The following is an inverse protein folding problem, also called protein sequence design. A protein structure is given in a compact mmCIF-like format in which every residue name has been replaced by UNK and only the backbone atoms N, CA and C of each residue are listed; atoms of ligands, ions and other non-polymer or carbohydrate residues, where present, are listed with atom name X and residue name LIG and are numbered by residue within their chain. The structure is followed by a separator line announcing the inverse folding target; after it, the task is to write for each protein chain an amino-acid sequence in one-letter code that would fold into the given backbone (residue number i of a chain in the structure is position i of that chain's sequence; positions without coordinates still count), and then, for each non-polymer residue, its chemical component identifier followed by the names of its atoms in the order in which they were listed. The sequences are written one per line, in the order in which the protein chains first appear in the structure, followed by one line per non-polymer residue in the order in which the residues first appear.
data_IF_028481937237
#
_entry.id   IF_028481937237
#
_cell.length_a   1.000
_cell.length_b   1.000
_cell.length_c   1.000
_cell.angle_alpha   90.00
_cell.angle_beta   90.00
_cell.angle_gamma   90.00
#
_symmetry.space_group_name_H-M   'P 1'
#
loop_
_entity.id
_entity.type
_entity.pdbx_description
1 polymer ?
#
# COMPACT_ATOMS: atom_id res chain seq x y z
N UNK A 1 12.82 -5.61 12.11
CA UNK A 1 11.91 -4.64 12.28
C UNK A 1 11.06 -3.92 12.86
N UNK A 2 10.08 -2.96 12.06
CA UNK A 2 9.39 -2.14 12.86
C UNK A 2 8.06 -2.46 12.50
N UNK A 3 7.19 -2.54 13.38
CA UNK A 3 5.53 -2.74 12.45
C UNK A 3 5.36 -1.55 12.50
N UNK A 4 5.01 -1.07 11.89
CA UNK A 4 4.69 0.26 10.82
C UNK A 4 2.62 -0.08 10.34
N UNK A 5 2.35 0.76 10.36
CA UNK A 5 1.38 1.30 10.30
C UNK A 5 0.66 1.83 9.01
N UNK A 6 0.06 1.64 8.15
CA UNK A 6 -0.08 2.10 6.64
C UNK A 6 -1.37 2.51 6.67
N UNK A 7 -2.39 3.60 6.26
CA UNK A 7 -3.31 4.12 6.05
C UNK A 7 -3.88 4.84 5.17
N UNK A 8 -5.44 4.48 4.10
CA UNK A 8 -5.86 5.03 3.32
C UNK A 8 -6.86 5.37 3.84
N UNK A 9 -7.57 7.21 3.83
CA UNK A 9 -9.14 7.24 4.32
C UNK A 9 -9.48 8.10 2.92
N UNK A 10 -10.87 7.78 2.99
CA UNK A 10 -11.88 8.84 2.19
C UNK A 10 -11.87 10.16 2.60
N UNK A 11 -11.49 11.37 1.61
CA UNK A 11 -11.37 12.32 1.95
C UNK A 11 -12.60 12.92 2.48
N UNK A 12 -14.16 12.32 1.93
CA UNK A 12 -15.20 12.81 2.38
C UNK A 12 -15.68 12.28 3.96
N UNK A 13 -15.91 11.04 3.16
CA UNK A 13 -16.57 10.10 4.22
C UNK A 13 -15.74 9.74 5.60
N UNK A 14 -14.26 10.08 5.45
CA UNK A 14 -13.30 9.24 6.64
C UNK A 14 -13.55 8.56 6.11
N UNK A 15 -14.12 7.49 5.81
CA UNK A 15 -13.73 5.94 6.06
C UNK A 15 -12.35 5.54 5.71
N UNK A 16 -11.66 4.93 7.11
CA UNK A 16 -10.30 4.43 6.92
C UNK A 16 -10.02 2.99 6.34
N UNK A 17 -8.97 2.99 5.88
CA UNK A 17 -8.16 1.11 5.34
C UNK A 17 -7.11 1.11 5.92
N UNK A 18 -6.44 0.43 6.75
CA UNK A 18 -5.21 0.13 7.05
C UNK A 18 -4.64 -1.09 7.48
N UNK A 19 -3.39 -1.12 7.14
CA UNK A 19 -2.31 -2.28 7.35
C UNK A 19 -1.37 -2.25 8.28
N UNK A 20 -1.23 -3.10 9.45
CA UNK A 20 0.30 -3.27 9.48
C UNK A 20 1.39 -3.85 8.91
N UNK A 21 2.69 -3.55 8.87
CA UNK A 21 3.63 -4.20 8.10
C UNK A 21 4.58 -4.33 8.82
N UNK A 22 5.46 -4.85 8.71
CA UNK A 22 6.96 -5.36 9.44
C UNK A 22 8.16 -4.83 8.13
N UNK A 23 8.72 -3.26 8.52
CA UNK A 23 9.31 -3.18 7.77
C UNK A 23 10.89 -2.57 8.54
N UNK A 24 11.90 -2.31 7.76
CA UNK A 24 13.19 -1.16 7.85
C UNK A 24 12.79 -0.15 7.69
N UNK A 25 12.36 0.84 7.11
CA UNK A 25 12.06 2.10 6.62
C UNK A 25 10.67 1.64 5.29
N UNK A 26 10.84 3.28 5.11
CA UNK A 26 9.63 3.27 3.94
C UNK A 26 9.81 3.06 2.91
N UNK A 27 9.80 2.04 2.18
CA UNK A 27 10.06 1.40 0.69
C UNK A 27 8.74 1.44 -0.07
N UNK A 28 9.18 1.86 -1.36
CA UNK A 28 7.99 1.80 -2.34
C UNK A 28 7.34 0.13 -2.21
N UNK A 29 8.23 -1.07 -2.62
CA UNK A 29 7.25 -2.36 -2.58
C UNK A 29 6.61 -2.27 -1.27
N UNK A 30 6.14 -2.01 -0.34
CA UNK A 30 5.09 -2.58 1.16
C UNK A 30 4.75 -1.20 0.87
N UNK A 31 5.03 -0.40 0.39
CA UNK A 31 3.61 1.47 0.36
C UNK A 31 2.80 1.14 -1.13
N UNK A 32 3.16 0.25 -2.17
CA UNK A 32 2.14 -0.48 -3.41
C UNK A 32 1.71 -1.86 -3.23
N UNK A 33 2.14 -2.68 -2.75
CA UNK A 33 1.57 -3.49 -2.13
C UNK A 33 0.64 -3.04 -1.13
N UNK A 34 0.48 -2.28 -0.07
CA UNK A 34 -0.82 -1.56 0.67
C UNK A 34 -1.96 -1.21 0.06
N UNK A 35 -1.37 -0.30 -0.98
CA UNK A 35 -2.53 0.49 -1.99
C UNK A 35 -2.85 -0.30 -2.79
N UNK A 36 -2.38 -1.58 -3.28
CA UNK A 36 -3.21 -2.74 -3.95
C UNK A 36 -3.91 -3.51 -3.13
N UNK A 37 -3.72 -3.61 -1.88
CA UNK A 37 -4.65 -4.01 -1.08
C UNK A 37 -6.03 -3.35 -0.69
N UNK A 38 -5.56 -1.63 -0.33
CA UNK A 38 -6.64 -0.95 0.01
C UNK A 38 -7.70 -0.29 -1.29
N UNK A 39 -7.09 -0.87 -2.27
CA UNK A 39 -8.19 -1.10 -3.70
C UNK A 39 -8.28 -1.99 -4.03
N UNK A 40 -8.47 -3.25 -4.24
CA UNK A 40 -8.72 -4.41 -4.32
C UNK A 40 -10.08 -4.83 -3.37
N UNK A 41 -10.56 -5.98 -4.34
CA UNK A 41 -11.97 -6.00 -3.17
C UNK A 41 -11.24 -7.21 -2.07
N UNK A 42 -11.82 -6.69 -0.94
CA UNK A 42 -11.76 -7.48 0.14
C UNK A 42 -12.27 -8.78 -0.04
N UNK A 43 -11.70 -9.92 0.94
CA UNK A 43 -12.02 -11.02 1.52
C UNK A 43 -13.52 -11.04 2.29
N UNK A 44 -13.04 -10.42 3.28
CA UNK A 44 -14.55 -10.05 4.13
C UNK A 44 -15.06 -9.03 3.18
N UNK A 45 -16.28 -9.86 3.30
CA UNK A 45 -17.79 -8.80 2.87
C UNK A 45 -17.82 -8.14 3.25
N UNK A 46 -18.20 -8.34 4.78
CA UNK A 46 -18.51 -7.21 5.52
C UNK A 46 -17.17 -5.47 5.68
N UNK A 47 -16.33 -5.61 4.87
CA UNK A 47 -15.73 -4.91 4.46
C UNK A 47 -15.82 -4.31 2.95
N UNK A 48 -16.47 -3.27 2.56
CA UNK A 48 -17.07 -2.89 1.15
C UNK A 48 -15.67 -2.04 0.75
N UNK A 49 -14.89 -1.19 1.74
CA UNK A 49 -14.09 -0.38 1.26
C UNK A 49 -13.32 -0.75 0.28
N UNK A 50 -12.94 -0.68 -1.13
CA UNK A 50 -12.52 -1.01 -2.45
C UNK A 50 -12.69 0.22 -3.31
N UNK A 51 -12.07 -0.59 -4.82
CA UNK A 51 -12.23 0.76 -6.04
C UNK A 51 -10.40 1.55 -6.09
N UNK A 52 -10.82 1.98 -7.34
CA UNK A 52 -9.89 2.85 -7.78
C UNK A 52 -9.77 3.89 -7.48
N UNK A 53 -9.22 5.12 -7.33
CA UNK A 53 -9.89 6.62 -6.57
C UNK A 53 -9.40 7.52 -7.73
N UNK A 54 -9.98 8.67 -7.98
CA UNK A 54 -9.28 9.40 -9.32
C UNK A 54 -8.08 10.04 -8.69
N UNK A 55 -7.86 10.27 -7.36
CA UNK A 55 -6.90 10.91 -6.91
C UNK A 55 -6.03 10.44 -5.77
N UNK A 56 -5.11 10.19 -5.78
CA UNK A 56 -4.29 9.73 -4.05
C UNK A 56 -3.56 10.92 -3.45
N UNK A 57 -4.21 11.23 -2.46
CA UNK A 57 -2.89 12.39 -1.70
C UNK A 57 -2.14 11.57 -0.88
N UNK A 58 -0.71 11.86 -1.10
CA UNK A 58 0.22 11.99 -0.16
C UNK A 58 0.92 12.53 0.42
N UNK A 59 2.14 12.43 1.49
CA UNK A 59 3.01 13.19 2.00
C UNK A 59 4.59 12.99 0.87
N UNK A 60 5.40 14.19 0.83
CA UNK A 60 6.28 14.46 0.16
C UNK A 60 7.45 13.41 0.56
N UNK A 61 7.10 11.90 1.23
CA UNK A 61 7.96 10.80 1.63
C UNK A 61 8.73 10.54 0.18
N UNK A 62 9.58 9.15 0.19
CA UNK A 62 10.40 8.83 -0.48
C UNK A 62 9.47 7.93 -1.65
N UNK A 63 8.48 7.59 -1.27
CA UNK A 63 6.97 6.77 -1.82
C UNK A 63 6.84 7.85 -3.34
N UNK A 64 6.15 8.82 -3.11
CA UNK A 64 6.02 9.82 -3.87
C UNK A 64 7.13 10.08 -4.83
N UNK A 65 8.21 9.89 -4.84
CA UNK A 65 9.89 10.06 -5.73
C UNK A 65 9.71 9.31 -6.55
N UNK A 66 9.46 8.01 -5.94
CA UNK A 66 9.90 6.40 -6.57
C UNK A 66 9.58 6.69 -8.45
N UNK A 67 9.96 6.49 -9.19
CA UNK A 67 9.64 6.34 -10.59
C UNK A 67 8.57 5.36 -10.84
N UNK A 68 8.98 4.07 -9.97
CA UNK A 68 7.99 2.86 -9.88
C UNK A 68 6.10 3.22 -9.35
N UNK A 69 6.23 4.42 -8.27
CA UNK A 69 5.04 4.26 -7.92
C UNK A 69 4.44 5.43 -8.72
N UNK A 70 5.24 6.54 -9.47
CA UNK A 70 4.35 6.94 -10.72
C UNK A 70 4.07 6.33 -11.67
N UNK A 71 4.60 5.30 -12.26
CA UNK A 71 4.34 4.44 -13.49
C UNK A 71 3.38 3.46 -13.25
N UNK A 72 3.19 2.96 -11.93
CA UNK A 72 1.82 2.51 -11.19
C UNK A 72 0.80 3.27 -11.38
N UNK A 73 0.68 4.37 -10.75
CA UNK A 73 0.20 5.46 -11.04
C UNK A 73 -0.62 5.80 -11.83
N UNK A 74 0.17 6.30 -12.88
CA UNK A 74 -0.06 6.22 -14.34
C UNK A 74 -0.79 5.21 -14.94
N UNK A 75 -0.25 4.03 -15.27
CA UNK A 75 -0.60 2.50 -15.42
C UNK A 75 -1.90 2.54 -14.79
N UNK A 76 -2.34 2.90 -13.88
CA UNK A 76 -4.07 2.42 -13.32
C UNK A 76 -4.50 3.94 -13.38
N UNK A 77 -4.08 4.79 -13.66
CA UNK A 77 -4.68 6.02 -14.46
C UNK A 77 -5.34 6.87 -13.08
N UNK A 78 -4.56 7.23 -11.99
CA UNK A 78 -5.09 7.18 -11.06
C UNK A 78 -3.98 8.82 -10.35
N UNK A 79 -4.52 10.00 -11.04
CA UNK A 79 -4.05 11.10 -10.12
C UNK A 79 -2.94 11.21 -9.00
N UNK A 80 -2.22 11.82 -8.68
CA UNK A 80 -1.20 11.74 -7.12
C UNK A 80 -1.14 13.11 -7.12
N UNK A 81 -0.85 13.71 -5.88
CA UNK A 81 -0.64 15.05 -5.77
C UNK A 81 0.36 14.76 -4.32
N UNK A 82 1.13 15.51 -3.80
CA UNK A 82 1.81 15.53 -2.75
C UNK A 82 1.65 16.73 -2.12
N UNK A 83 1.57 17.04 -0.69
CA UNK A 83 1.53 18.48 -0.16
C UNK A 83 2.95 19.35 -0.42
N UNK A 84 2.13 20.49 -1.08
CA UNK A 84 3.26 21.41 -1.19
C UNK A 84 3.82 21.57 -0.05
N UNK A 85 5.18 22.03 -0.29
CA UNK A 85 5.58 22.84 1.18
C UNK A 85 5.23 23.64 1.26
N UNK A 86 4.83 24.55 2.45
CA UNK A 86 3.89 25.86 2.84
C UNK A 86 4.91 26.95 2.42
N UNK A 87 4.08 27.70 1.35
CA UNK A 87 4.37 28.71 0.70
C UNK A 87 5.33 30.14 1.39
N UNK A 88 6.00 30.76 1.04
CA UNK A 88 6.73 32.01 1.50
C UNK A 88 5.72 32.72 2.26
N UNK A 89 4.31 32.64 1.80
CA UNK A 89 3.19 33.64 1.74
C UNK A 89 2.69 33.33 3.03
N UNK A 90 2.51 32.21 3.76
CA UNK A 90 1.95 31.55 4.96
C UNK A 90 0.60 31.01 4.95
N UNK A 91 0.45 30.59 3.63
CA UNK A 91 -0.88 30.42 3.57
C UNK A 91 -1.13 28.67 3.47
N UNK A 92 -1.53 28.41 4.81
CA UNK A 92 -1.53 27.11 5.50
C UNK A 92 -2.63 26.47 4.77
N UNK A 93 -2.35 25.77 3.22
CA UNK A 93 -3.15 25.41 2.42
C UNK A 93 -3.27 23.86 2.55
N UNK A 94 -2.76 23.12 3.66
CA UNK A 94 -1.89 21.85 3.76
C UNK A 94 -2.58 21.08 5.07
N UNK A 95 -2.87 22.05 6.34
CA UNK A 95 -2.68 21.53 7.67
C UNK A 95 -4.27 20.93 7.30
N UNK A 96 -5.13 21.27 6.51
CA UNK A 96 -6.05 20.09 7.02
C UNK A 96 -6.25 19.32 6.36
N UNK A 97 -5.97 19.01 5.58
CA UNK A 97 -5.57 17.80 4.63
C UNK A 97 -4.82 16.59 5.23
N UNK A 98 -3.51 16.78 6.20
CA UNK A 98 -2.72 15.98 6.89
C UNK A 98 -3.73 15.60 8.03
N UNK A 99 -4.72 16.79 8.72
CA UNK A 99 -5.34 16.20 9.70
C UNK A 99 -6.16 15.21 9.37
N UNK A 100 -6.97 14.91 8.33
CA UNK A 100 -7.77 14.16 8.10
C UNK A 100 -6.71 11.93 8.14
N UNK A 101 -6.09 12.34 7.38
CA UNK A 101 -5.31 11.22 7.71
C UNK A 101 -4.51 10.74 9.14
N UNK A 102 -3.97 12.21 9.89
CA UNK A 102 -3.50 11.82 11.41
C UNK A 102 -4.79 11.63 12.16
N UNK A 103 -6.07 11.86 11.94
CA UNK A 103 -6.87 11.21 12.81
C UNK A 103 -7.21 10.24 12.87
N UNK A 104 -7.48 8.75 11.89
CA UNK A 104 -7.03 7.89 12.01
C UNK A 104 -6.08 6.93 12.77
N UNK A 105 -4.92 7.54 12.52
CA UNK A 105 -3.59 6.96 12.63
C UNK A 105 -3.51 6.96 14.65
N UNK A 106 -4.03 7.92 14.99
CA UNK A 106 -4.28 8.92 16.45
C UNK A 106 -5.55 7.52 17.21
N UNK A 107 -6.25 7.88 16.55
CA UNK A 107 -7.80 6.81 16.52
C UNK A 107 -7.22 5.60 16.96
N UNK A 108 -6.62 4.59 16.38
CA UNK A 108 -5.79 3.70 16.37
C UNK A 108 -5.02 3.60 17.23
N UNK A 109 -4.11 4.29 17.56
CA UNK A 109 -3.02 4.08 18.23
C UNK A 109 -3.45 4.52 19.88
N UNK A 110 -4.46 5.15 20.17
CA UNK A 110 -5.15 5.49 21.29
C UNK A 110 -5.94 4.18 21.47
N UNK A 111 -6.77 3.53 20.98
CA UNK A 111 -8.19 2.91 21.24
C UNK A 111 -7.57 1.38 20.56
N UNK A 112 -7.33 1.37 20.14
CA UNK A 112 -6.88 -0.09 19.08
C UNK A 112 -5.23 -0.97 19.78
N UNK A 113 -4.40 -0.28 19.83
CA UNK A 113 -3.00 -0.41 20.16
C UNK A 113 -2.67 -0.26 21.45
N UNK A 114 -3.49 0.44 21.96
CA UNK A 114 -3.27 0.31 23.93
C UNK A 114 -4.10 -0.98 24.22
N UNK A 115 -4.85 -1.83 23.55
CA UNK A 115 -4.70 -3.11 23.66
C UNK A 115 -3.48 -4.09 23.68
N UNK A 116 -2.66 -3.87 23.13
CA UNK A 116 -1.60 -4.96 22.68
C UNK A 116 -0.79 -4.54 23.95
N UNK A 117 -1.08 -3.94 25.41
CA UNK A 117 -0.43 -3.77 26.74
C UNK A 117 -1.39 -5.05 27.48
N UNK A 118 -2.29 -5.44 26.87
CA UNK A 118 -3.00 -6.66 27.41
C UNK A 118 -2.26 -8.06 26.80
N UNK A 119 -2.93 -7.65 24.88
CA UNK A 119 -2.47 -8.91 24.33
C UNK A 119 -1.55 -8.33 23.24
N UNK A 120 -0.57 -9.11 22.85
CA UNK A 120 0.02 -8.35 21.76
C UNK A 120 0.46 -9.65 20.63
N UNK A 121 -0.48 -8.78 19.58
CA UNK A 121 -0.37 -9.95 18.42
C UNK A 121 1.36 -10.68 18.38
N UNK A 122 0.73 -12.41 18.06
CA UNK A 122 2.11 -12.51 17.65
C UNK A 122 2.72 -12.40 16.22
N UNK A 123 2.36 -12.88 15.63
CA UNK A 123 2.39 -12.01 13.71
C UNK A 123 1.59 -10.84 13.28
N UNK A 124 2.39 -10.19 12.29
CA UNK A 124 1.51 -9.59 11.62
C UNK A 124 0.42 -9.57 10.86
N UNK A 125 -0.18 -10.72 10.79
CA UNK A 125 -1.17 -11.49 10.07
C UNK A 125 -2.54 -11.36 10.86
N UNK A 126 -1.97 -11.69 12.28
CA UNK A 126 -2.66 -11.76 13.76
C UNK A 126 -3.10 -9.88 13.80
N UNK A 127 -2.24 -9.00 13.95
CA UNK A 127 -2.42 -7.78 14.09
C UNK A 127 -3.51 -7.07 12.96
N UNK A 128 -2.79 -7.72 12.01
CA UNK A 128 -4.19 -6.52 10.61
C UNK A 128 -5.49 -7.68 10.63
N UNK A 129 -5.67 -8.93 11.29
CA UNK A 129 -6.80 -9.64 11.67
C UNK A 129 -7.58 -8.53 12.64
N UNK A 130 -6.77 -8.19 13.93
CA UNK A 130 -7.74 -7.57 14.46
C UNK A 130 -7.53 -6.25 14.32
N UNK A 131 -6.91 -5.35 13.56
CA UNK A 131 -7.01 -4.15 12.73
C UNK A 131 -8.42 -3.82 11.77
N UNK A 132 -7.76 -5.22 11.24
CA UNK A 132 -9.54 -4.97 10.23
C UNK A 132 -10.80 -5.12 11.13
N UNK A 133 -10.87 -6.17 11.64
CA UNK A 133 -12.23 -6.08 12.81
C UNK A 133 -12.66 -5.09 13.47
N UNK A 134 -11.54 -4.26 13.79
CA UNK A 134 -11.86 -2.85 15.19
C UNK A 134 -12.15 -1.70 13.78
N UNK A 135 -11.65 -1.86 12.48
CA UNK A 135 -12.15 -1.06 11.31
C UNK A 135 -13.53 -0.74 10.78
N UNK A 136 -13.28 -2.07 10.44
CA UNK A 136 -14.86 -2.35 9.92
C UNK A 136 -16.15 -2.48 11.03
N UNK A 137 -16.13 -3.26 12.30
CA UNK A 137 -17.20 -3.05 13.10
C UNK A 137 -16.99 -1.54 14.37
N UNK A 138 -15.87 -1.12 14.02
CA UNK A 138 -16.05 0.09 15.14
C UNK A 138 -15.70 1.30 14.74
N UNK A 139 -14.37 1.54 14.33
CA UNK A 139 -14.06 2.65 13.70
C UNK A 139 -14.73 3.64 12.31
N UNK A 140 -15.19 2.28 11.04
CA UNK A 140 -16.07 3.00 10.17
C UNK A 140 -17.27 3.27 10.43
N UNK A 141 -17.33 2.83 11.42
CA UNK A 141 -19.26 2.69 12.12
C UNK A 141 -20.00 3.86 12.95
N UNK A 142 -18.31 4.60 13.71
CA UNK A 142 -18.73 5.77 13.91
C UNK A 142 -19.54 6.69 13.09
N UNK A 143 -19.74 7.37 13.89
CA UNK A 143 -20.41 9.17 12.95
C UNK A 143 -19.10 9.72 12.91
N UNK A 144 -18.95 10.67 11.91
CA UNK A 144 -18.51 11.56 11.44
C UNK A 144 -18.36 13.08 11.25
N UNK A 145 -17.92 13.69 12.32
CA UNK A 145 -17.91 14.95 12.37
C UNK A 145 -19.93 15.61 13.08
N UNK A 146 -20.61 16.18 12.43
CA UNK A 146 -21.96 16.67 12.98
C UNK A 146 -22.47 15.86 12.06
N UNK A 147 -22.24 14.68 11.39
CA UNK A 147 -23.58 14.10 10.21
C UNK A 147 -24.13 13.09 11.10
N UNK A 148 -25.21 12.44 10.32
CA UNK A 148 -26.30 11.84 11.50
C UNK A 148 -26.03 10.30 10.78
N UNK A 149 -24.79 9.94 10.01
CA UNK A 149 -24.23 8.97 9.09
C UNK A 149 -23.65 8.24 9.84
N UNK A 150 -23.02 6.85 9.68
CA UNK A 150 -21.40 6.51 9.63
C UNK A 150 -20.81 6.75 8.81
N UNK A 151 -19.31 6.53 8.57
CA UNK A 151 -18.65 7.06 8.11
C UNK A 151 -18.68 6.12 6.78
N UNK A 152 -18.82 4.61 7.30
CA UNK A 152 -19.20 3.93 5.95
C UNK A 152 -20.56 4.20 5.37
N UNK A 153 -21.53 4.15 5.75
CA UNK A 153 -22.94 4.62 5.30
C UNK A 153 -22.93 5.80 4.45
N UNK A 154 -21.55 6.85 5.01
CA UNK A 154 -21.72 8.22 4.24
C UNK A 154 -21.05 8.04 2.76
N UNK A 155 -19.72 6.71 2.67
CA UNK A 155 -18.98 6.80 1.58
C UNK A 155 -19.99 5.48 0.96
N UNK A 156 -20.74 4.54 1.19
CA UNK A 156 -21.43 4.32 0.66
C UNK A 156 -22.92 4.45 -0.46
N UNK A 157 -23.04 5.47 0.59
CA UNK A 157 -24.19 6.54 0.01
C UNK A 157 -23.56 7.71 -1.15
N UNK A 158 -22.60 8.01 -1.60
CA UNK A 158 -21.18 9.01 -2.54
C UNK A 158 -20.72 8.10 -3.52
N UNK A 159 -21.41 7.04 -3.71
CA UNK A 159 -20.74 5.74 -4.52
C UNK A 159 -21.42 6.47 -6.12
N UNK A 160 -20.60 6.39 -7.06
CA UNK A 160 -20.77 6.24 -8.64
C UNK A 160 -21.91 6.13 -9.10
N UNK A 161 -22.83 6.65 -9.57
CA UNK A 161 -24.30 5.91 -10.74
C UNK A 161 -23.44 4.79 -11.21
N UNK A 162 -22.71 4.65 -11.95
CA UNK A 162 -21.81 3.83 -12.85
C UNK A 162 -21.11 2.86 -11.86
N UNK A 163 -20.98 3.29 -10.45
CA UNK A 163 -20.56 1.76 -9.49
C UNK A 163 -18.70 2.10 -9.38
N UNK A 164 -18.59 1.33 -8.37
CA UNK A 164 -16.71 1.21 -8.62
C UNK A 164 -15.91 0.94 -9.69
N UNK A 165 -14.44 1.85 -9.86
CA UNK A 165 -13.95 1.46 -10.28
C UNK A 165 -13.01 0.39 -10.19
N UNK A 166 -12.89 -0.49 -10.62
CA UNK A 166 -12.42 -2.42 -9.82
C UNK A 166 -11.09 -1.79 -9.97
N UNK A 167 -10.34 -2.75 -9.21
CA UNK A 167 -8.77 -2.65 -9.19
C UNK A 167 -8.31 -3.72 -9.98
N UNK A 168 -6.93 -3.40 -10.98
CA UNK A 168 -6.78 -4.78 -11.89
C UNK A 168 -6.05 -5.94 -11.14
N UNK A 169 -6.12 -6.85 -11.43
CA UNK A 169 -5.35 -8.76 -11.10
C UNK A 169 -4.25 -7.87 -10.45
N UNK A 170 -3.67 -8.88 -9.40
CA UNK A 170 -2.28 -8.62 -9.09
C UNK A 170 -1.40 -8.65 -9.66
N UNK A 171 -1.58 -9.92 -11.02
CA UNK A 171 -0.70 -10.45 -11.65
C UNK A 171 -0.17 -9.22 -13.04
N UNK A 172 -1.39 -8.03 -13.08
CA UNK A 172 -1.80 -7.13 -14.24
C UNK A 172 -0.39 -5.72 -13.11
N UNK A 173 -1.08 -5.94 -11.73
CA UNK A 173 -0.22 -4.58 -10.95
C UNK A 173 1.38 -5.23 -10.54
N UNK A 174 1.66 -6.25 -11.01
CA UNK A 174 2.77 -6.73 -11.36
C UNK A 174 3.47 -6.19 -11.91
N UNK A 175 2.93 -6.25 -13.36
CA UNK A 175 3.46 -5.86 -14.37
C UNK A 175 4.03 -4.39 -14.39
N UNK A 176 2.97 -3.73 -13.91
CA UNK A 176 3.04 -2.01 -13.76
C UNK A 176 4.21 -1.45 -12.62
N UNK A 177 4.34 -2.24 -11.81
CA UNK A 177 4.98 -2.35 -10.75
C UNK A 177 6.91 -2.27 -10.96
N UNK A 178 7.46 -1.79 -11.93
CA UNK A 178 8.28 -2.07 -12.63
C UNK A 178 9.60 -0.71 -12.13
N UNK A 179 10.62 -1.02 -11.56
CA UNK A 179 11.27 -0.14 -11.25
C UNK A 179 12.38 0.03 -11.99
N UNK A 180 12.42 1.54 -13.28
CA UNK A 180 13.43 1.54 -14.51
C UNK A 180 14.71 1.76 -13.99
N UNK A 181 15.44 1.03 -14.65
CA UNK A 181 17.16 1.31 -14.56
C UNK A 181 17.91 1.37 -15.75
N UNK A 182 18.68 2.51 -15.88
CA UNK A 182 19.37 2.73 -17.32
C UNK A 182 21.01 1.55 -17.06
N UNK A 183 21.19 0.63 -17.58
CA UNK A 183 22.16 0.05 -17.55
C UNK A 183 23.13 -0.53 -18.95
N UNK A 184 24.24 -0.62 -18.76
CA UNK A 184 24.59 -1.29 -19.80
C UNK A 184 24.98 -2.49 -19.80
N UNK A 185 24.38 -3.35 -21.05
CA UNK A 185 24.49 -4.71 -21.59
C UNK A 185 26.17 -5.26 -21.92
N UNK A 186 26.50 -6.36 -21.11
CA UNK A 186 27.60 -6.99 -21.82
C UNK A 186 27.69 -7.63 -23.25
N UNK A 187 28.76 -7.73 -23.37
CA UNK A 187 28.65 -7.86 -24.86
C UNK A 187 28.95 -9.50 -25.22
N UNK A 188 28.41 -10.02 -23.84
CA UNK A 188 27.90 -11.30 -24.48
C UNK A 188 26.28 -11.42 -24.53
N UNK A 189 25.91 -10.22 -24.14
CA UNK A 189 24.38 -10.03 -23.69
C UNK A 189 23.88 -10.05 -22.59
N UNK A 190 24.46 -10.56 -21.44
CA UNK A 190 24.59 -10.38 -20.18
C UNK A 190 24.76 -9.75 -19.47
N UNK A 191 23.92 -9.61 -18.12
CA UNK A 191 23.75 -8.25 -17.14
C UNK A 191 23.14 -9.11 -15.96
N UNK A 192 23.77 -7.99 -14.90
CA UNK A 192 24.05 -9.16 -13.19
C UNK A 192 23.03 -7.69 -12.68
N UNK A 193 22.10 -8.35 -11.70
CA UNK A 193 21.07 -7.52 -11.18
C UNK A 193 21.12 -8.22 -9.87
N UNK A 194 21.46 -7.24 -8.72
CA UNK A 194 21.39 -8.06 -7.52
C UNK A 194 22.20 -9.58 -7.50
N UNK A 195 23.19 -9.69 -8.08
CA UNK A 195 23.75 -10.47 -8.03
C UNK A 195 23.63 -12.43 -9.16
N UNK A 196 22.23 -11.71 -9.88
CA UNK A 196 21.30 -12.58 -10.49
C UNK A 196 21.97 -11.94 -11.88
N UNK A 197 22.46 -13.26 -12.88
CA UNK A 197 22.48 -13.29 -14.22
C UNK A 197 21.15 -13.04 -15.30
N UNK A 198 20.89 -12.49 -16.13
CA UNK A 198 19.93 -12.75 -17.54
C UNK A 198 20.69 -12.36 -18.40
N UNK A 199 20.14 -13.03 -19.51
CA UNK A 199 20.80 -12.90 -20.53
C UNK A 199 19.15 -12.23 -21.72
N UNK A 200 19.84 -11.28 -22.31
CA UNK A 200 18.77 -10.57 -23.34
C UNK A 200 19.20 -10.65 -24.92
N UNK A 201 18.47 -10.07 -25.62
CA UNK A 201 19.01 -9.94 -26.39
C UNK A 201 20.51 -9.53 -27.36
N UNK A 202 20.49 -10.49 -28.45
CA UNK A 202 21.94 -10.26 -29.24
C UNK A 202 22.12 -9.14 -29.11
N UNK A 203 21.24 -8.32 -29.95
CA UNK A 203 21.37 -7.26 -30.49
C UNK A 203 21.18 -5.89 -29.34
N UNK A 204 21.54 -6.05 -27.87
CA UNK A 204 21.50 -5.21 -27.28
C UNK A 204 22.57 -5.05 -26.24
N UNK A 205 23.62 -6.26 -27.17
CA UNK A 205 24.93 -6.40 -26.47
C UNK A 205 26.18 -5.22 -26.56
N UNK A 206 26.43 -4.51 -25.76
CA UNK A 206 27.63 -3.60 -25.71
C UNK A 206 26.61 -2.58 -25.74
N UNK A 207 25.63 -2.12 -25.63
CA UNK A 207 24.69 -0.76 -26.08
C UNK A 207 23.91 -0.44 -24.29
N UNK A 208 23.26 0.32 -24.03
CA UNK A 208 22.42 0.89 -23.14
C UNK A 208 21.18 0.26 -22.97
N UNK A 209 20.49 -0.15 -22.44
CA UNK A 209 18.85 -0.42 -22.09
C UNK A 209 18.88 -0.17 -21.12
N UNK A 210 17.51 0.08 -21.05
CA UNK A 210 16.48 0.72 -19.91
C UNK A 210 15.97 -0.74 -19.26
N UNK A 211 16.64 -1.14 -18.23
CA UNK A 211 15.90 -2.45 -17.97
C UNK A 211 14.87 -2.37 -16.51
N UNK A 212 13.49 -3.03 -16.73
CA UNK A 212 12.41 -3.09 -16.32
C UNK A 212 11.97 -4.14 -15.54
N UNK A 213 12.80 -3.60 -14.02
CA UNK A 213 12.47 -5.55 -13.30
C UNK A 213 11.51 -5.00 -12.27
N UNK A 214 10.56 -6.15 -12.01
CA UNK A 214 9.71 -6.17 -10.79
C UNK A 214 9.79 -6.02 -9.45
N UNK A 215 9.16 -5.70 -9.02
CA UNK A 215 9.36 -5.46 -7.41
C UNK A 215 8.66 -6.76 -6.54
N UNK A 216 7.55 -7.47 -7.47
CA UNK A 216 7.22 -8.55 -6.88
C UNK A 216 7.19 -9.92 -7.38
N UNK A 217 7.71 -9.75 -8.35
CA UNK A 217 8.22 -11.03 -8.95
C UNK A 217 9.55 -10.77 -9.99
N UNK A 218 10.10 -12.05 -10.30
CA UNK A 218 10.83 -12.32 -11.43
C UNK A 218 11.90 -11.84 -12.43
N UNK A 219 10.46 -11.24 -12.67
CA UNK A 219 9.99 -11.02 -14.63
C UNK A 219 11.48 -9.91 -14.53
N UNK A 220 12.00 -9.92 -15.82
CA UNK A 220 13.10 -8.95 -15.80
C UNK A 220 12.40 -8.37 -17.72
N UNK A 221 12.06 -7.30 -17.78
CA UNK A 221 11.97 -6.69 -19.30
C UNK A 221 12.97 -5.01 -19.80
N UNK A 222 13.40 -5.65 -20.66
CA UNK A 222 14.08 -4.36 -21.56
C UNK A 222 13.40 -3.37 -22.26
N UNK A 223 13.84 -2.42 -21.89
CA UNK A 223 13.30 -1.93 -23.27
C UNK A 223 14.78 -0.67 -23.99
N UNK A 224 14.58 -0.88 -25.66
CA UNK A 224 16.00 -1.08 -26.36
C UNK A 224 15.47 -0.10 -27.56
N UNK A 225 15.79 1.11 -28.18
CA UNK A 225 15.37 1.69 -29.07
C UNK A 225 14.08 2.04 -29.56
N UNK A 226 13.22 2.52 -28.37
CA UNK A 226 11.66 2.96 -28.23
C UNK A 226 10.81 1.03 -28.14
N UNK A 227 11.51 -0.22 -28.08
CA UNK A 227 10.64 -1.12 -28.05
C UNK A 227 11.23 -1.68 -27.11
N UNK A 228 9.83 -2.85 -26.43
CA UNK A 228 10.07 -3.70 -25.32
C UNK A 228 10.17 -4.98 -25.53
N UNK A 229 11.23 -5.44 -24.84
CA UNK A 229 11.74 -6.78 -24.70
C UNK A 229 11.90 -7.92 -23.65
N UNK A 230 11.13 -9.09 -23.75
CA UNK A 230 10.96 -9.81 -22.05
C UNK A 230 9.78 -10.82 -22.47
N UNK A 231 9.50 -11.07 -21.40
CA UNK A 231 10.02 -11.29 -20.42
C UNK A 231 11.19 -12.44 -20.26
N UNK A 232 12.58 -12.11 -19.42
CA UNK A 232 13.49 -12.35 -19.09
C UNK A 232 13.60 -12.90 -17.88
N UNK A 233 13.96 -14.05 -17.43
CA UNK A 233 14.27 -15.29 -16.41
C UNK A 233 15.60 -15.15 -15.91
N UNK A 234 15.94 -15.46 -14.84
CA UNK A 234 17.63 -15.43 -14.27
C UNK A 234 17.89 -16.56 -14.74
N UNK A 235 19.39 -17.06 -15.07
CA UNK A 235 20.07 -17.70 -15.77
C UNK A 235 20.59 -18.64 -15.15
N UNK A 236 20.64 -18.31 -13.57
CA UNK A 236 21.02 -19.59 -12.64
C UNK A 236 20.09 -19.62 -11.70
N UNK A 237 18.68 -19.84 -12.06
CA UNK A 237 17.51 -20.12 -10.94
C UNK A 237 17.22 -18.92 -10.39
N UNK A 238 15.58 -19.25 -9.76
CA UNK A 238 14.76 -18.29 -9.41
C UNK A 238 15.38 -17.47 -7.73
N UNK A 239 15.60 -15.95 -8.31
CA UNK A 239 15.55 -14.96 -7.08
C UNK A 239 14.89 -15.12 -6.27
N UNK A 240 15.09 -15.17 -4.40
CA UNK A 240 14.78 -15.23 -3.57
C UNK A 240 14.24 -13.54 -3.52
N UNK A 241 12.60 -12.98 -3.63
CA UNK A 241 11.68 -11.50 -3.68
C UNK A 241 12.40 -11.25 -2.57
N UNK A 242 12.83 -11.62 -1.73
CA UNK A 242 13.24 -11.06 -0.59
C UNK A 242 14.59 -10.15 -0.12
N UNK A 243 15.47 -10.22 -1.32
CA UNK A 243 16.91 -9.70 -1.46
C UNK A 243 16.41 -8.44 -2.25
N UNK A 244 15.34 -7.95 -2.50
CA UNK A 244 15.00 -6.56 -2.65
C UNK A 244 15.43 -5.79 -1.51
N UNK A 245 16.82 -4.82 -1.77
CA UNK A 245 17.41 -3.71 -0.79
C UNK A 245 17.15 -4.22 0.81
N UNK A 246 17.78 -5.27 1.15
CA UNK A 246 17.75 -5.35 2.26
C UNK A 246 18.45 -4.14 3.14
N UNK A 247 17.58 -3.14 3.41
CA UNK A 247 18.12 -2.34 4.90
C UNK A 247 19.00 -2.86 5.69
N UNK A 248 20.57 -2.12 5.67
CA UNK A 248 21.06 -2.04 6.19
C UNK A 248 20.69 -2.22 7.66
N UNK A 249 20.76 -3.55 8.29
CA UNK A 249 20.47 -3.69 10.08
C UNK A 249 21.25 -2.32 11.03
N UNK A 250 20.39 -1.11 11.15
CA UNK A 250 20.84 0.10 12.13
C UNK A 250 21.46 -0.70 13.38
N UNK A 251 21.86 -0.09 14.37
CA UNK A 251 22.13 -0.47 15.60
C UNK A 251 20.94 -0.45 16.52
N UNK A 252 20.05 0.54 16.20
CA UNK A 252 18.52 0.75 16.73
C UNK A 252 17.62 -0.66 16.47
N UNK A 253 17.75 -0.77 15.51
CA UNK A 253 17.20 -2.60 15.00
C UNK A 253 18.05 -3.53 15.65
N UNK A 254 18.86 -3.57 15.99
CA UNK A 254 19.91 -4.88 16.70
C UNK A 254 19.30 -4.81 18.05
N UNK A 255 19.47 -3.42 18.89
CA UNK A 255 19.05 -3.36 19.97
C UNK A 255 17.81 -3.74 20.60
N UNK A 256 16.68 -3.31 19.45
CA UNK A 256 15.24 -3.80 19.52
C UNK A 256 14.67 -5.28 19.39
N UNK A 257 15.99 -6.24 18.78
CA UNK A 257 16.21 -7.73 18.76
C UNK A 257 16.29 -8.20 19.79
N UNK A 258 17.28 -7.21 20.46
CA UNK A 258 17.54 -7.83 21.70
C UNK A 258 16.80 -7.36 23.05
N UNK A 259 16.11 -6.59 22.97
CA UNK A 259 14.95 -6.45 23.88
C UNK A 259 14.09 -7.86 23.65
N UNK A 260 13.57 -7.86 22.68
CA UNK A 260 12.22 -8.88 22.22
C UNK A 260 12.69 -10.34 22.69
N UNK A 261 14.53 -10.02 22.73
CA UNK A 261 14.40 -11.26 23.07
C UNK A 261 14.74 -11.55 24.86
N UNK A 262 15.28 -10.78 25.08
CA UNK A 262 14.65 -10.72 26.18
C UNK A 262 13.66 -10.45 27.45
N UNK A 263 12.70 -9.88 26.43
CA UNK A 263 10.92 -10.02 26.93
C UNK A 263 10.74 -11.65 26.99
N UNK A 264 11.33 -12.13 25.60
CA UNK A 264 10.77 -13.53 26.03
C UNK A 264 11.71 -14.50 26.38
N UNK A 265 12.80 -14.21 26.80
CA UNK A 265 13.18 -14.88 28.17
C UNK A 265 12.86 -14.76 29.17
N UNK A 266 12.15 -13.79 29.69
CA UNK A 266 11.45 -13.28 31.05
C UNK A 266 9.93 -13.99 30.89
N UNK A 267 9.60 -14.70 30.33
CA UNK A 267 8.36 -14.86 30.27
C UNK A 267 7.26 -14.03 30.60
N UNK A 268 7.20 -12.76 29.80
CA UNK A 268 5.80 -12.00 30.75
C UNK A 268 4.75 -12.50 30.27
N UNK A 269 3.76 -12.48 31.30
CA UNK A 269 2.74 -12.86 31.23
C UNK A 269 1.87 -12.41 30.17
N UNK A 270 1.39 -12.83 29.21
CA UNK A 270 0.31 -12.22 28.25
C UNK A 270 -0.89 -12.71 28.71
N UNK A 271 -1.79 -12.09 29.50
CA UNK A 271 -3.02 -12.47 29.71
C UNK A 271 -4.38 -12.15 28.20
N UNK A 272 -4.53 -13.11 27.56
CA UNK A 272 -5.62 -12.79 26.61
C UNK A 272 -6.78 -12.42 26.95
N UNK A 273 -6.99 -11.34 26.28
CA UNK A 273 -8.22 -10.07 26.68
C UNK A 273 -9.49 -11.16 25.78
N UNK A 274 -10.54 -11.41 25.77
CA UNK A 274 -11.40 -12.22 24.95
C UNK A 274 -12.30 -11.41 24.76
N UNK A 275 -12.33 -10.74 23.56
CA UNK A 275 -12.83 -10.09 22.81
C UNK A 275 -15.03 -10.69 23.12
N UNK A 276 -15.15 -9.42 23.15
CA UNK A 276 -16.92 -9.98 23.26
C UNK A 276 -17.29 -9.45 21.85
N UNK A 277 -18.02 -10.18 21.05
CA UNK A 277 -18.45 -9.63 19.95
C UNK A 277 -20.07 -8.96 19.98
N UNK A 278 -19.64 -7.88 19.77
CA UNK A 278 -20.93 -6.77 19.59
C UNK A 278 -21.02 -6.51 18.28
N UNK A 279 -22.27 -7.30 18.11
CA UNK A 279 -23.18 -7.07 16.46
C UNK A 279 -23.87 -5.66 16.36
N UNK A 280 -23.32 -4.66 15.93
CA UNK A 280 -24.78 -4.04 15.41
C UNK A 280 -25.25 -4.31 14.10
N UNK A 281 -26.52 -4.24 14.57
CA UNK A 281 -27.73 -4.64 13.93
C UNK A 281 -28.34 -4.45 12.78
N UNK A 282 -27.41 -3.17 11.91
CA UNK A 282 -28.07 -2.61 10.55
C UNK A 282 -26.44 -2.72 9.70
N UNK A 283 -26.31 -3.97 9.37
CA UNK A 283 -25.48 -4.25 8.18
C UNK A 283 -24.70 -3.43 7.17
N UNK A 284 -23.77 -2.95 7.06
CA UNK A 284 -23.93 -2.07 5.74
C UNK A 284 -23.84 -2.84 4.42
N UNK A 285 -24.58 -2.60 3.40
CA UNK A 285 -23.95 -3.26 2.35
C UNK A 285 -22.81 -4.29 2.19
N UNK A 286 -23.50 -5.04 1.34
CA UNK A 286 -22.40 -6.36 1.02
C UNK A 286 -21.19 -5.64 0.24
N UNK A 287 -20.12 -6.40 0.32
CA UNK A 287 -18.70 -5.77 -1.11
C UNK A 287 -19.35 -6.56 -1.78
N UNK A 288 -19.81 -7.26 -1.97
CA UNK A 288 -21.18 -8.12 -3.29
C UNK A 288 -21.76 -7.41 -3.86
N UNK A 289 -22.69 -6.53 -3.04
CA UNK A 289 -23.82 -5.49 -3.73
C UNK A 289 -23.13 -4.27 -4.27
N UNK A 290 -21.86 -3.77 -3.99
CA UNK A 290 -21.59 -2.65 -4.53
C UNK A 290 -21.69 -2.52 -6.35
N UNK A 291 -22.14 -1.98 -6.92
CA UNK A 291 -21.64 -1.98 -8.77
C UNK A 291 -20.50 -1.75 -8.96
N UNK A 292 -19.97 -2.63 -9.97
CA UNK A 292 -18.28 -2.14 -10.67
C UNK A 292 -18.23 -2.58 -12.07
N UNK A 293 -16.98 -1.17 -11.84
CA UNK A 293 -16.77 -1.34 -13.58
C UNK A 293 -15.64 -2.03 -13.47
N UNK A 294 -15.67 -3.24 -14.12
CA UNK A 294 -13.98 -3.57 -14.85
C UNK A 294 -13.01 -3.05 -15.29
N UNK A 295 -12.08 -3.47 -14.68
CA UNK A 295 -10.48 -2.76 -15.03
C UNK A 295 -10.23 -2.86 -16.45
N UNK A 296 -10.47 -1.30 -17.20
CA UNK A 296 -9.74 -1.21 -18.76
C UNK A 296 -8.54 -0.26 -18.55
N UNK A 297 -7.60 -0.73 -18.89
CA UNK A 297 -6.16 -0.27 -19.36
C UNK A 297 -6.01 0.91 -20.02
N UNK A 298 -7.05 0.90 -20.93
CA UNK A 298 -7.27 2.21 -21.72
C UNK A 298 -8.50 3.52 -21.46
N UNK A 299 -8.69 3.19 -20.46
CA UNK A 299 -9.66 4.38 -19.97
C UNK A 299 -8.70 5.52 -19.29
N UNK A 300 -9.09 6.63 -20.30
CA UNK A 300 -8.53 7.72 -20.00
C UNK A 300 -8.94 9.07 -19.24
N UNK A 301 -10.46 8.66 -18.97
CA UNK A 301 -11.27 9.36 -18.07
C UNK A 301 -12.02 8.28 -17.14
N UNK A 302 -11.73 9.19 -15.92
CA UNK A 302 -12.43 8.72 -14.58
C UNK A 302 -13.28 9.67 -13.84
N UNK A 303 -14.61 9.60 -14.01
CA UNK A 303 -15.32 10.56 -13.30
C UNK A 303 -15.42 9.51 -11.68
N UNK A 304 -14.32 9.73 -10.66
CA UNK A 304 -14.47 9.39 -9.41
C UNK A 304 -14.91 11.01 -8.61
N UNK A 305 -16.01 10.53 -7.29
CA UNK A 305 -16.70 11.90 -6.62
C UNK A 305 -15.29 11.62 -5.81
N UNK A 306 -14.55 10.40 -5.70
CA UNK A 306 -13.51 10.29 -4.14
C UNK A 306 -12.53 10.96 -4.51
N UNK A 307 -11.76 11.55 -3.45
CA UNK A 307 -10.40 11.72 -2.97
C UNK A 307 -10.07 11.08 -1.99
N UNK A 308 -8.80 9.56 -2.36
CA UNK A 308 -8.21 9.29 -1.30
C UNK A 308 -6.97 9.94 -0.61
N UNK A 309 -6.85 10.75 0.39
CA UNK A 309 -5.56 10.69 1.06
C UNK A 309 -5.07 9.52 1.88
N UNK A 310 -3.91 9.08 1.59
CA UNK A 310 -3.15 8.50 1.98
C UNK A 310 -1.78 8.88 2.43
N UNK A 311 -1.55 8.03 3.94
CA UNK A 311 -0.07 8.39 4.57
C UNK A 311 0.18 6.99 4.72
N UNK A 312 1.30 7.06 4.26
CA UNK A 312 2.30 5.94 4.36
C UNK A 312 3.85 6.66 4.95
N UNK A 313 3.21 6.36 6.29
CA UNK A 313 4.37 6.74 7.23
C UNK A 313 4.49 5.55 8.86
N UNK A 314 5.34 5.69 8.82
CA UNK A 314 6.06 4.58 10.45
C UNK A 314 5.40 5.13 11.27
#
# INVERSE_FOLDING_TARGET
PTLAIFSVVDDRSGTAYQEYHCIYGEDAETALRFLFNAMAVKADAENPFQGRPKMIYLDNGPVAKSRVFQNVMQALAIEWQTHLPAGKDGTRTTARSKGKVERPFRTVKEAHETLYHFHKPETEQQANEWLSHYLVHTYNQQRHRSESRTRMADWLTMLPDDGLHEMCTWEQFCRFAREPERRKVGIDARITIDGTQYELEPGMAGDHAILLWGLFDDELYAEYEGERFGPYYPVDGPIPLRRYRAFKRTKADERADRIRLLADQLGLPIAALSGTDVRLSDAPMSAADIPRQPFDPHAHEYHYPTVIAAKLAI
#
